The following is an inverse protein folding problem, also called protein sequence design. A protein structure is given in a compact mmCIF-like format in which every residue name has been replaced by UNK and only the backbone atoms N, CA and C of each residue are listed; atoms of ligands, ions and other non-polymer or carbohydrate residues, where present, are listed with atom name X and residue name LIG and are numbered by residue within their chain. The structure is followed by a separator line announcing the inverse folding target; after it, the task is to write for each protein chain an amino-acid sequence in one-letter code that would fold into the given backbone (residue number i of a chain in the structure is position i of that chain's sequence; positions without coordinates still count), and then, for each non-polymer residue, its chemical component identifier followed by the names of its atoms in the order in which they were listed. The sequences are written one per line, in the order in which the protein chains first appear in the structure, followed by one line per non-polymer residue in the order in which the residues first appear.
data_IF_349507226540
#
_entry.id   IF_349507226540
#
_cell.length_a   1.000
_cell.length_b   1.000
_cell.length_c   1.000
_cell.angle_alpha   90.00
_cell.angle_beta   90.00
_cell.angle_gamma   90.00
#
_symmetry.space_group_name_H-M   'P 1'
#
loop_
_entity.id
_entity.type
_entity.pdbx_description
1 polymer ?
#
# COMPACT_ATOMS: atom_id res chain seq x y z
N UNK A 1 5.29 4.12 10.02
CA UNK A 1 5.74 2.73 10.62
C UNK A 1 6.53 2.12 9.69
N UNK A 2 7.55 0.45 10.18
CA UNK A 2 8.67 -0.35 9.69
C UNK A 2 8.38 -1.50 8.69
N UNK A 3 7.94 -1.28 7.22
CA UNK A 3 7.14 -2.29 6.09
C UNK A 3 8.50 -2.93 5.47
N UNK A 4 9.91 -2.42 6.06
CA UNK A 4 10.99 -2.95 5.31
C UNK A 4 11.01 -4.19 4.92
N UNK A 5 11.23 -5.38 3.43
CA UNK A 5 10.93 -6.26 3.35
C UNK A 5 9.43 -6.62 3.36
N UNK A 6 8.44 -6.34 3.79
CA UNK A 6 7.19 -6.77 3.80
C UNK A 6 6.05 -6.58 2.60
N UNK A 7 5.55 -8.44 2.59
CA UNK A 7 4.81 -8.73 1.36
C UNK A 7 3.64 -8.29 1.59
N UNK A 8 3.17 -7.77 0.58
CA UNK A 8 1.98 -6.60 0.52
C UNK A 8 1.14 -6.53 -1.23
N UNK A 9 1.61 -7.89 -1.67
CA UNK A 9 1.00 -7.85 -2.51
C UNK A 9 -0.53 -8.26 -2.16
N UNK A 10 -1.27 -7.54 -3.19
CA UNK A 10 -3.22 -7.80 -3.01
C UNK A 10 -3.41 -6.73 -1.64
N UNK A 11 -2.81 -6.21 -0.81
CA UNK A 11 -2.93 -5.71 0.20
C UNK A 11 -4.00 -4.40 -0.15
N UNK A 12 -4.86 -4.54 0.55
CA UNK A 12 -5.79 -3.46 0.98
C UNK A 12 -5.31 -2.16 1.80
N UNK A 13 -4.20 -0.96 1.48
CA UNK A 13 -4.08 0.25 2.41
C UNK A 13 -4.77 1.36 2.14
N UNK A 14 -5.98 1.31 1.18
CA UNK A 14 -6.88 2.27 1.36
C UNK A 14 -7.25 3.01 2.34
N UNK A 15 -7.09 4.20 2.80
CA UNK A 15 -7.45 5.09 3.88
C UNK A 15 -6.20 4.59 4.79
N UNK A 16 -4.90 3.91 4.86
CA UNK A 16 -4.07 4.20 5.14
C UNK A 16 -3.29 5.26 5.76
N UNK A 17 -2.48 5.67 6.80
CA UNK A 17 -1.69 6.14 7.57
C UNK A 17 -0.45 6.27 7.33
N UNK A 18 -0.11 6.01 6.05
CA UNK A 18 0.98 5.91 5.46
C UNK A 18 2.46 6.53 5.76
N UNK A 19 1.82 8.13 6.43
CA UNK A 19 2.73 8.80 6.59
C UNK A 19 4.44 8.61 7.44
N UNK A 20 5.30 8.40 7.11
CA UNK A 20 6.37 7.72 7.34
C UNK A 20 6.79 6.73 7.42
N UNK A 21 6.28 6.05 6.60
CA UNK A 21 6.20 4.11 6.64
C UNK A 21 7.35 4.14 5.32
N UNK A 22 8.45 3.16 6.13
CA UNK A 22 9.30 2.49 5.49
C UNK A 22 9.01 1.24 4.49
N UNK A 23 8.94 1.22 2.70
CA UNK A 23 8.33 0.45 2.09
C UNK A 23 9.70 0.07 1.44
N UNK A 24 11.27 0.07 2.13
CA UNK A 24 12.20 -0.20 1.53
C UNK A 24 12.25 -2.25 1.20
N UNK A 25 12.17 -2.61 0.18
CA UNK A 25 12.24 -4.02 -0.34
C UNK A 25 10.98 -4.53 0.06
N UNK A 26 9.98 -3.61 -0.02
CA UNK A 26 8.03 -4.50 0.59
C UNK A 26 8.18 -4.85 -1.56
N UNK A 27 7.16 -5.61 -1.10
CA UNK A 27 6.62 -5.73 -2.18
C UNK A 27 5.16 -5.78 -2.51
N UNK A 28 5.02 -4.49 -2.90
CA UNK A 28 3.38 -3.43 -3.18
C UNK A 28 2.78 -4.24 -4.54
N UNK A 29 2.97 -4.79 -5.16
CA UNK A 29 2.36 -5.35 -6.47
C UNK A 29 0.94 -5.53 -6.16
N UNK A 30 -0.09 -4.85 -6.92
CA UNK A 30 -1.49 -4.95 -7.01
C UNK A 30 -2.16 -4.73 -5.21
N UNK A 31 -1.32 -3.71 -4.54
CA UNK A 31 -1.65 -3.03 -3.41
C UNK A 31 -2.89 -2.18 -3.75
N UNK A 32 -4.11 -1.99 -2.92
CA UNK A 32 -5.12 -0.80 -3.19
C UNK A 32 -4.61 -0.04 -2.04
N UNK A 33 -3.93 1.25 -2.85
CA UNK A 33 -3.62 2.15 -2.36
C UNK A 33 -4.85 3.67 -2.20
N UNK A 34 -5.19 3.63 -3.53
CA UNK A 34 -5.84 4.58 -4.00
C UNK A 34 -7.33 4.05 -4.27
N UNK A 35 -8.86 3.77 -4.20
CA UNK A 35 -9.37 3.67 -5.29
C UNK A 35 -9.84 4.48 -5.91
N UNK A 36 -9.07 4.92 -7.25
CA UNK A 36 -9.73 5.37 -8.47
C UNK A 36 -11.19 5.69 -8.21
N UNK A 37 -11.96 6.79 -7.98
CA UNK A 37 -13.42 6.70 -8.14
C UNK A 37 -13.62 6.05 -9.60
N UNK A 38 -14.47 5.11 -9.81
CA UNK A 38 -15.10 4.56 -10.55
C UNK A 38 -15.89 5.43 -11.16
N UNK A 39 -15.82 6.83 -11.83
CA UNK A 39 -16.54 7.47 -12.36
C UNK A 39 -17.31 7.02 -13.97
N UNK A 40 -18.70 6.37 -13.45
CA UNK A 40 -19.73 6.10 -13.96
C UNK A 40 -19.83 7.44 -15.56
#
# INVERSE_FOLDING_TARGET
ANLEGANLEGANLEGANLEGANFKDANVKGTILDTEVKTE
#
